data_IF_884322778323
#
_entry.id   IF_884322778323
#
_cell.length_a   1.000
_cell.length_b   1.000
_cell.length_c   1.000
_cell.angle_alpha   90.00
_cell.angle_beta   90.00
_cell.angle_gamma   90.00
#
_symmetry.space_group_name_H-M   'P 1'
#
loop_
_entity.id
_entity.type
_entity.pdbx_description
1 polymer ?
#
# COMPACT_ATOMS: atom_id res chain seq x y z
N UNK A 1 18.69 15.30 -5.17
CA UNK A 1 18.06 14.22 -5.41
C UNK A 1 16.53 14.57 -6.00
N UNK A 2 16.61 14.02 -6.84
CA UNK A 2 14.85 14.31 -7.83
C UNK A 2 14.53 12.79 -7.77
N UNK A 3 13.05 12.80 -7.46
CA UNK A 3 12.36 11.73 -7.32
C UNK A 3 11.13 12.19 -7.85
N UNK A 4 10.55 11.18 -8.74
CA UNK A 4 9.22 11.29 -9.16
C UNK A 4 8.16 10.55 -8.65
N UNK A 5 6.54 11.35 -8.32
CA UNK A 5 5.82 10.52 -7.52
C UNK A 5 4.44 10.51 -9.18
N UNK A 6 4.25 9.50 -9.03
CA UNK A 6 3.04 9.52 -10.47
C UNK A 6 1.55 8.92 -9.71
N UNK A 7 0.96 9.89 -8.93
CA UNK A 7 -0.27 10.10 -8.51
C UNK A 7 -1.00 11.33 -9.16
N UNK A 8 -2.71 10.79 -8.85
CA UNK A 8 -3.57 12.03 -8.75
C UNK A 8 -4.37 12.41 -7.28
N UNK A 9 -3.36 12.06 -6.24
CA UNK A 9 -4.07 11.99 -5.15
C UNK A 9 -3.13 12.79 -3.77
N UNK A 10 -1.78 12.68 -4.26
CA UNK A 10 -1.18 13.61 -3.28
C UNK A 10 -0.26 14.96 -3.92
N UNK A 11 0.02 16.00 -3.06
CA UNK A 11 0.84 16.87 -3.65
C UNK A 11 2.46 16.75 -3.40
N UNK A 12 3.31 17.63 -3.64
CA UNK A 12 4.58 17.99 -3.43
C UNK A 12 4.78 18.46 -2.14
N UNK A 13 3.99 18.88 -1.44
CA UNK A 13 4.23 19.08 0.19
C UNK A 13 3.63 17.65 0.85
N UNK A 14 2.80 17.26 0.55
CA UNK A 14 2.29 16.14 0.91
C UNK A 14 3.09 15.00 1.27
N UNK A 15 3.89 15.00 -0.21
CA UNK A 15 5.46 13.85 -0.31
C UNK A 15 6.37 14.26 0.23
N UNK A 16 6.85 15.57 0.29
CA UNK A 16 7.61 16.26 1.54
C UNK A 16 7.19 16.09 3.11
N UNK A 17 6.22 15.99 3.40
CA UNK A 17 5.85 16.00 4.84
C UNK A 17 5.92 13.92 4.99
N UNK A 18 5.98 13.10 4.01
CA UNK A 18 5.96 11.65 4.09
C UNK A 18 7.00 11.03 4.21
N UNK A 19 8.23 11.99 3.59
CA UNK A 19 9.63 11.70 3.39
C UNK A 19 10.29 13.10 3.75
N UNK A 20 11.00 13.03 4.68
CA UNK A 20 11.48 14.45 5.25
C UNK A 20 13.13 14.67 5.10
N UNK A 21 13.34 14.34 3.78
CA UNK A 21 14.71 14.19 3.46
C UNK A 21 15.03 15.56 3.10
N UNK A 22 16.11 16.72 3.34
CA UNK A 22 15.93 18.06 3.23
C UNK A 22 16.67 18.03 1.81
N UNK A 23 17.42 17.65 0.93
CA UNK A 23 17.88 17.12 -0.20
C UNK A 23 17.45 16.65 -1.50
N UNK A 24 16.16 15.87 -1.11
CA UNK A 24 14.91 15.67 -1.87
C UNK A 24 14.30 16.81 -2.53
N UNK A 25 14.10 16.61 -3.93
CA UNK A 25 12.83 17.14 -4.52
C UNK A 25 12.08 16.22 -5.13
N UNK A 26 10.87 16.43 -5.09
CA UNK A 26 9.59 15.90 -5.43
C UNK A 26 9.21 16.76 -6.76
N UNK A 27 8.98 15.58 -7.83
CA UNK A 27 8.25 16.28 -8.70
C UNK A 27 6.93 15.32 -8.86
N UNK A 28 5.81 15.87 -8.85
CA UNK A 28 4.66 15.15 -9.04
C UNK A 28 4.04 15.31 -10.90
N UNK A 29 3.69 14.03 -10.78
CA UNK A 29 3.49 13.50 -12.54
C UNK A 29 2.06 13.06 -12.32
N UNK A 30 1.04 13.63 -13.34
CA UNK A 30 -0.26 12.55 -13.22
C UNK A 30 -0.52 11.83 -14.57
N UNK A 31 0.46 11.36 -15.19
CA UNK A 31 1.19 10.38 -16.59
C UNK A 31 2.18 10.16 -16.21
N UNK A 32 2.44 8.82 -16.53
CA UNK A 32 3.92 7.90 -16.56
C UNK A 32 4.72 8.76 -17.79
N UNK A 33 5.82 9.77 -17.60
CA UNK A 33 6.57 10.35 -18.25
C UNK A 33 7.88 10.65 -17.83
N UNK A 34 8.96 10.84 -18.64
CA UNK A 34 10.42 11.07 -17.97
C UNK A 34 10.41 12.02 -17.46
N UNK A 35 10.83 11.86 -15.99
CA UNK A 35 11.41 14.06 -15.00
C UNK A 35 12.89 13.58 -14.93
N UNK A 36 13.86 15.03 -15.86
CA UNK A 36 14.54 15.00 -16.28
C UNK A 36 15.35 14.98 -14.75
N UNK A 37 16.28 14.01 -14.69
CA UNK A 37 17.41 13.70 -13.64
C UNK A 37 16.83 12.59 -12.26
N UNK A 38 15.59 12.45 -12.70
CA UNK A 38 14.89 11.54 -11.60
C UNK A 38 15.82 10.22 -11.07
N UNK A 39 16.14 10.35 -10.05
CA UNK A 39 17.02 8.98 -9.33
C UNK A 39 15.94 7.36 -9.09
N UNK A 40 14.21 8.04 -8.83
CA UNK A 40 13.59 7.03 -8.49
C UNK A 40 12.18 7.40 -8.95
N UNK A 41 11.13 6.78 -9.04
CA UNK A 41 10.12 6.93 -9.75
C UNK A 41 8.77 6.10 -8.56
N UNK A 42 8.05 6.43 -7.61
CA UNK A 42 7.02 6.24 -7.11
C UNK A 42 5.50 6.03 -7.87
N UNK A 43 5.13 5.23 -8.00
CA UNK A 43 4.22 5.07 -8.57
C UNK A 43 2.96 4.68 -7.80
N UNK A 44 2.14 5.64 -6.69
CA UNK A 44 1.03 5.91 -6.45
C UNK A 44 0.28 5.06 -6.44
N UNK A 45 -0.55 5.18 -7.42
CA UNK A 45 -1.37 5.12 -8.38
C UNK A 45 -1.50 3.78 -8.65
N UNK A 46 -0.57 2.92 -9.02
CA UNK A 46 -0.37 1.67 -9.87
C UNK A 46 -1.68 0.92 -9.66
N UNK A 47 -1.37 0.15 -10.89
CA UNK A 47 -2.61 -0.90 -11.27
C UNK A 47 -1.53 -1.98 -12.07
N UNK A 48 -1.81 -3.24 -11.94
CA UNK A 48 -1.19 -4.18 -12.58
C UNK A 48 -1.33 -4.67 -14.01
N UNK A 49 -1.47 -3.45 -14.58
CA UNK A 49 -1.63 -3.62 -16.42
C UNK A 49 -0.71 -3.64 -17.27
N UNK A 50 -0.94 -4.75 -17.92
CA UNK A 50 0.25 -4.56 -19.00
C UNK A 50 1.27 -3.27 -19.63
N UNK A 51 -0.29 -2.60 -20.07
CA UNK A 51 0.27 -1.42 -20.53
C UNK A 51 1.22 -0.10 -19.35
N UNK A 52 0.47 -0.45 -18.78
CA UNK A 52 1.49 0.77 -17.46
C UNK A 52 2.70 -0.02 -17.12
N UNK A 53 3.00 -1.46 -16.81
CA UNK A 53 4.19 -1.97 -16.63
C UNK A 53 4.98 -1.97 -17.44
N UNK A 54 4.83 -1.76 -18.90
CA UNK A 54 5.53 -1.31 -20.29
C UNK A 54 6.14 0.22 -20.17
N UNK A 55 5.13 1.48 -19.72
CA UNK A 55 5.38 2.31 -19.59
C UNK A 55 6.26 2.74 -18.59
N UNK A 56 5.91 2.21 -17.38
CA UNK A 56 7.11 1.85 -16.21
C UNK A 56 8.73 1.42 -17.01
N UNK A 57 8.52 0.84 -17.21
CA UNK A 57 9.66 -0.21 -17.71
C UNK A 57 10.59 0.43 -18.39
N UNK A 58 10.13 1.59 -19.29
CA UNK A 58 10.71 2.79 -20.45
C UNK A 58 11.80 3.53 -19.22
N UNK A 59 11.74 3.67 -18.31
CA UNK A 59 12.23 4.91 -17.01
C UNK A 59 13.33 3.73 -16.29
N UNK A 60 13.61 2.78 -16.86
CA UNK A 60 14.87 1.73 -16.19
C UNK A 60 16.21 2.51 -15.43
N UNK A 61 16.93 3.81 -15.93
CA UNK A 61 17.72 4.51 -15.52
C UNK A 61 17.48 4.63 -13.60
N UNK A 62 16.08 5.02 -13.45
CA UNK A 62 15.65 5.03 -12.19
C UNK A 62 15.05 3.91 -11.30
N UNK A 63 15.29 4.01 -10.11
CA UNK A 63 13.98 2.85 -9.30
C UNK A 63 13.18 3.21 -10.11
N UNK A 64 12.15 2.14 -9.26
CA UNK A 64 10.71 1.96 -9.88
C UNK A 64 10.11 1.61 -8.79
N UNK A 65 9.23 2.32 -7.80
CA UNK A 65 8.60 1.75 -6.86
C UNK A 65 7.23 2.17 -6.67
N UNK A 66 6.44 0.79 -7.03
CA UNK A 66 4.80 0.78 -7.07
C UNK A 66 4.08 0.58 -5.63
N UNK A 67 3.06 1.13 -5.85
CA UNK A 67 2.03 1.13 -4.56
C UNK A 67 1.54 -0.54 -4.79
N UNK A 68 1.88 -1.68 -4.82
CA UNK A 68 1.34 -2.79 -5.26
C UNK A 68 1.19 -3.45 -3.70
N UNK A 69 0.73 -3.56 -3.06
CA UNK A 69 0.52 -4.39 -1.75
C UNK A 69 -0.46 -5.80 -1.95
N UNK A 70 -1.64 -6.14 -2.95
CA UNK A 70 -1.84 -6.98 -3.21
C UNK A 70 -1.25 -7.83 -3.90
N UNK A 71 -0.81 -7.67 -5.27
CA UNK A 71 -0.07 -8.15 -6.42
C UNK A 71 1.34 -8.40 -5.50
N UNK A 72 2.13 -9.41 -6.18
CA UNK A 72 3.32 -10.04 -5.77
C UNK A 72 4.38 -9.50 -7.31
N UNK A 73 5.68 -9.67 -6.76
CA UNK A 73 6.67 -9.47 -8.33
C UNK A 73 6.31 -10.17 -9.54
N UNK A 74 5.71 -11.09 -8.74
CA UNK A 74 5.65 -12.51 -9.71
C UNK A 74 4.50 -12.01 -10.77
N UNK A 75 3.34 -11.82 -9.94
CA UNK A 75 2.16 -11.56 -10.29
C UNK A 75 1.96 -10.09 -11.10
N UNK A 76 2.98 -9.22 -11.04
CA UNK A 76 3.10 -7.58 -11.73
C UNK A 76 4.25 -8.44 -13.42
N UNK A 77 4.82 -9.23 -12.74
CA UNK A 77 5.89 -10.17 -14.37
C UNK A 77 6.60 -8.55 -14.66
N UNK A 78 7.18 -7.62 -13.88
CA UNK A 78 7.94 -6.68 -13.55
C UNK A 78 8.65 -6.81 -12.38
N UNK A 79 10.45 -6.27 -12.87
CA UNK A 79 11.31 -6.51 -11.66
C UNK A 79 11.13 -5.00 -10.55
N UNK A 80 9.81 -4.57 -10.61
CA UNK A 80 9.51 -3.12 -9.83
C UNK A 80 9.94 -3.60 -8.36
N UNK A 81 10.23 -2.28 -7.47
CA UNK A 81 9.99 -2.80 -5.85
C UNK A 81 8.43 -2.40 -5.61
N UNK A 82 8.09 -3.19 -4.61
CA UNK A 82 6.75 -2.70 -4.20
C UNK A 82 6.66 -2.50 -3.00
N UNK A 83 5.95 -1.54 -2.79
CA UNK A 83 5.81 -0.41 -1.40
C UNK A 83 4.48 -0.69 -0.72
N UNK A 84 4.46 -1.08 0.23
CA UNK A 84 2.55 -0.40 1.39
C UNK A 84 2.33 0.76 0.96
N UNK A 85 1.77 0.97 0.30
CA UNK A 85 1.39 2.42 0.20
C UNK A 85 0.03 3.22 0.58
N UNK A 86 -1.00 2.33 0.85
CA UNK A 86 -2.19 2.27 1.42
C UNK A 86 -1.96 3.44 1.93
N UNK A 87 -3.75 4.28 2.26
CA UNK A 87 -3.56 5.26 3.23
C UNK A 87 -3.50 5.34 4.22
N UNK A 88 -2.82 5.91 4.80
CA UNK A 88 -1.83 6.12 6.40
C UNK A 88 -0.64 5.12 6.24
N UNK A 89 -0.55 4.89 5.53
CA UNK A 89 1.26 3.86 5.58
C UNK A 89 2.22 4.26 4.99
N UNK A 90 2.46 5.35 4.08
CA UNK A 90 3.46 6.27 3.32
C UNK A 90 3.71 7.39 5.10
N UNK A 91 2.83 7.43 5.41
CA UNK A 91 2.90 8.27 6.56
C UNK A 91 3.68 8.02 7.64
N UNK A 92 4.08 6.87 8.06
CA UNK A 92 5.08 6.04 8.72
C UNK A 92 6.44 6.07 8.47
N UNK A 93 7.14 5.99 9.97
CA UNK A 93 8.58 6.22 9.71
C UNK A 93 9.15 4.99 9.22
N UNK A 94 8.41 3.68 9.01
CA UNK A 94 9.06 2.52 8.25
C UNK A 94 7.76 2.39 7.66
N UNK A 95 8.71 2.01 6.32
CA UNK A 95 8.03 1.49 5.58
C UNK A 95 8.33 -0.10 4.98
N UNK A 96 6.84 -1.34 4.27
CA UNK A 96 7.41 -2.13 3.95
C UNK A 96 8.45 -2.15 2.40
N UNK A 97 8.77 -2.72 2.22
CA UNK A 97 9.47 -2.87 0.66
C UNK A 97 9.53 -4.11 0.74
N UNK A 98 9.48 -4.48 -1.12
CA UNK A 98 9.64 -5.82 -1.46
C UNK A 98 10.80 -5.31 -2.66
N UNK A 99 11.59 -6.22 -2.48
CA UNK A 99 12.62 -5.39 -4.00
C UNK A 99 12.79 -6.75 -4.77
N UNK A 100 12.88 -7.18 -6.03
CA UNK A 100 13.47 -8.23 -6.46
C UNK A 100 14.38 -8.93 -6.82
N UNK A 101 15.37 -8.19 -6.39
CA UNK A 101 17.13 -8.71 -6.25
C UNK A 101 18.24 -7.84 -5.02
N UNK A 102 19.19 -8.25 -4.99
CA UNK A 102 19.99 -7.91 -4.02
C UNK A 102 20.62 -6.14 -4.44
N UNK A 103 20.94 -6.33 -5.93
CA UNK A 103 21.25 -4.84 -6.64
C UNK A 103 19.97 -3.84 -6.43
N UNK A 104 18.82 -4.23 -6.35
CA UNK A 104 18.14 -3.37 -6.51
C UNK A 104 17.64 -2.77 -4.99
N UNK A 105 17.93 -3.81 -3.91
CA UNK A 105 18.20 -3.49 -2.94
C UNK A 105 19.18 -2.64 -1.83
N UNK A 106 20.31 -2.38 -2.89
CA UNK A 106 20.88 -1.83 -2.97
C UNK A 106 20.60 -0.42 -2.95
N UNK A 107 20.38 -0.16 -4.21
CA UNK A 107 19.47 0.97 -4.97
C UNK A 107 18.65 1.78 -4.32
N UNK A 108 17.35 0.92 -3.40
CA UNK A 108 16.96 1.24 -2.50
C UNK A 108 17.37 1.61 -1.32
N UNK A 109 18.54 1.62 -0.35
CA UNK A 109 18.98 1.63 0.27
C UNK A 109 19.50 2.95 0.59
N UNK A 110 20.43 3.60 -0.51
CA UNK A 110 20.79 4.93 -1.17
C UNK A 110 19.82 5.81 -1.43
N UNK A 111 18.68 5.82 -2.11
CA UNK A 111 17.05 5.96 -2.06
C UNK A 111 16.53 6.37 -0.88
N UNK A 112 16.23 5.44 -0.14
CA UNK A 112 15.71 5.65 1.46
C UNK A 112 16.30 6.71 2.34
N UNK A 113 18.19 6.48 2.42
CA UNK A 113 18.21 7.13 3.08
C UNK A 113 18.58 9.07 2.84
N UNK A 114 18.42 8.99 1.96
CA UNK A 114 18.30 10.57 1.20
C UNK A 114 16.35 11.11 1.22
N UNK A 115 16.16 10.12 1.55
CA UNK A 115 14.37 10.30 1.92
C UNK A 115 14.32 10.33 3.30
N UNK A 116 15.15 10.30 4.16
CA UNK A 116 15.35 9.84 5.30
C UNK A 116 14.20 9.03 5.76
N UNK A 117 13.90 8.15 5.25
CA UNK A 117 13.55 7.23 6.22
C UNK A 117 13.59 5.74 6.36
N UNK A 118 13.11 4.99 7.62
CA UNK A 118 13.34 3.88 7.76
C UNK A 118 12.55 2.87 6.67
N UNK A 119 12.97 1.76 6.85
CA UNK A 119 12.32 0.88 5.89
C UNK A 119 13.24 -0.64 6.31
N UNK A 120 11.87 -1.78 5.84
CA UNK A 120 12.06 -3.30 5.96
C UNK A 120 12.23 -3.65 4.74
N UNK A 121 13.02 -4.63 4.54
CA UNK A 121 12.62 -5.88 3.34
C UNK A 121 12.05 -6.61 3.60
N UNK A 122 10.59 -7.72 3.30
CA UNK A 122 9.97 -8.43 3.34
C UNK A 122 9.91 -9.28 2.22
N UNK A 123 9.16 -10.23 2.80
CA UNK A 123 9.08 -11.11 1.34
C UNK A 123 7.95 -11.10 0.25
N UNK A 124 8.36 -11.67 -0.76
CA UNK A 124 6.82 -11.33 -1.87
C UNK A 124 6.01 -12.19 -1.38
N UNK A 125 4.95 -11.92 -0.26
CA UNK A 125 3.75 -12.21 -0.57
C UNK A 125 2.85 -11.33 -0.48
N UNK A 126 1.34 -11.37 -1.03
CA UNK A 126 0.20 -10.45 -1.23
C UNK A 126 -0.11 -10.12 0.21
N UNK A 127 0.10 -8.73 0.34
CA UNK A 127 -0.50 -7.87 1.89
C UNK A 127 0.87 -7.70 2.60
N UNK A 128 2.22 -7.66 2.15
CA UNK A 128 3.16 -7.84 3.03
C UNK A 128 3.46 -8.49 4.59
N UNK A 129 3.70 -7.34 5.66
CA UNK A 129 3.19 -7.51 6.81
C UNK A 129 2.04 -7.17 7.58
N UNK A 130 2.03 -5.65 7.57
CA UNK A 130 0.76 -4.95 8.19
C UNK A 130 -0.61 -4.86 7.58
N UNK A 131 -0.09 -4.38 6.23
CA UNK A 131 -1.86 -4.71 5.03
C UNK A 131 -2.38 -6.16 5.54
N UNK A 132 -1.84 -7.61 5.57
CA UNK A 132 -2.41 -8.85 5.94
C UNK A 132 -2.92 -8.44 7.19
N UNK A 133 -1.95 -8.00 8.18
CA UNK A 133 -2.54 -8.29 9.69
C UNK A 133 -3.67 -7.42 9.82
N UNK A 134 -3.60 -6.02 9.16
CA UNK A 134 -4.51 -5.34 9.51
C UNK A 134 -6.07 -5.70 9.11
N UNK A 135 -5.93 -6.32 7.37
CA UNK A 135 -7.12 -6.93 6.65
C UNK A 135 -7.39 -8.05 7.74
N UNK A 136 -6.99 -9.06 8.27
CA UNK A 136 -7.44 -9.78 9.02
C UNK A 136 -8.45 -9.36 10.26
N UNK A 137 -7.87 -8.17 10.98
CA UNK A 137 -8.41 -7.41 12.31
C UNK A 137 -9.88 -6.79 11.83
N UNK A 138 -10.01 -6.34 10.61
CA UNK A 138 -11.00 -5.77 9.92
C UNK A 138 -12.29 -6.92 9.40
N UNK A 139 -11.87 -7.92 9.19
CA UNK A 139 -12.44 -9.24 8.76
C UNK A 139 -13.06 -9.70 10.19
N UNK A 140 -12.35 -9.72 10.76
CA UNK A 140 -12.95 -10.23 12.32
C UNK A 140 -13.47 -9.39 12.82
N UNK A 141 -13.60 -7.75 12.79
CA UNK A 141 -15.11 -6.85 12.83
C UNK A 141 -15.75 -7.23 11.97
N UNK A 142 -15.86 -7.26 11.41
CA UNK A 142 -17.10 -7.66 10.27
C UNK A 142 -17.40 -8.80 10.56
N UNK A 143 -16.87 -10.29 11.06
CA UNK A 143 -17.68 -11.17 11.58
C UNK A 143 -18.00 -10.91 13.15
N UNK A 144 -17.97 -10.14 13.46
CA UNK A 144 -18.72 -9.59 14.98
C UNK A 144 -19.60 -9.33 14.93
N UNK A 145 -19.54 -7.77 14.01
CA UNK A 145 -20.63 -7.07 13.48
C UNK A 145 -21.75 -7.82 13.15
N UNK A 146 -21.54 -8.82 12.31
CA UNK A 146 -22.58 -9.77 11.29
C UNK A 146 -23.24 -10.63 12.00
N UNK A 147 -22.57 -11.06 13.27
CA UNK A 147 -23.12 -12.13 14.79
C UNK A 147 -23.90 -10.98 15.25
N UNK A 148 -24.27 -9.66 15.32
CA UNK A 148 -24.61 -9.04 15.96
C UNK A 148 -24.05 -8.83 18.20
N UNK A 149 -22.70 -9.08 17.82
CA UNK A 149 -21.92 -9.07 19.10
C UNK A 149 -22.24 -7.40 19.69
N UNK A 150 -22.11 -6.82 18.83
CA UNK A 150 -21.95 -5.35 18.69
C UNK A 150 -22.38 -4.59 17.60
N UNK A 151 -21.98 -2.68 18.10
CA UNK A 151 -22.46 -1.82 16.95
C UNK A 151 -20.83 -1.48 16.11
N UNK A 152 -20.79 -1.09 15.35
CA UNK A 152 -19.54 -0.14 14.63
C UNK A 152 -18.59 0.52 15.50
N UNK A 153 -19.17 1.34 15.75
CA UNK A 153 -19.49 2.24 16.61
C UNK A 153 -18.30 1.83 18.08
N UNK A 154 -19.06 0.65 18.70
CA UNK A 154 -18.94 -0.03 20.14
C UNK A 154 -16.99 -0.97 19.35
N UNK A 155 -17.55 -1.67 18.73
CA UNK A 155 -16.54 -2.25 18.04
C UNK A 155 -14.83 -1.77 17.56
N UNK A 156 -14.60 -0.55 17.18
CA UNK A 156 -14.31 0.62 16.88
C UNK A 156 -13.31 1.48 18.20
N UNK A 157 -14.14 1.78 19.29
CA UNK A 157 -13.96 2.62 20.36
C UNK A 157 -13.50 1.65 21.33
N UNK A 158 -13.76 0.00 21.50
CA UNK A 158 -13.33 -1.12 22.07
C UNK A 158 -11.76 -1.30 21.33
N UNK A 159 -11.69 -1.24 20.27
CA UNK A 159 -10.02 -1.32 19.63
C UNK A 159 -9.29 -0.22 19.74
N UNK A 160 -9.88 0.86 20.24
CA UNK A 160 -8.91 2.10 20.46
C UNK A 160 -8.50 2.07 21.50
N UNK A 161 -9.60 1.94 22.44
CA UNK A 161 -9.18 1.87 23.97
C UNK A 161 -8.30 0.79 24.58
N UNK A 162 -8.78 -0.75 24.02
CA UNK A 162 -8.09 -1.85 24.36
C UNK A 162 -6.72 -2.18 23.83
N UNK A 163 -6.61 -1.85 22.47
CA UNK A 163 -5.64 -2.19 21.97
C UNK A 163 -4.23 -1.09 21.86
N UNK A 164 -4.79 0.16 22.12
CA UNK A 164 -4.21 1.61 21.90
C UNK A 164 -3.54 1.10 20.16
N UNK A 165 -4.59 0.99 19.64
CA UNK A 165 -4.81 1.49 18.01
C UNK A 165 -4.96 2.36 17.92
N UNK A 166 -4.66 3.34 17.08
CA UNK A 166 -4.79 4.66 16.32
C UNK A 166 -6.34 4.87 15.78
N UNK A 167 -6.79 3.87 15.08
CA UNK A 167 -8.10 3.94 14.56
C UNK A 167 -8.52 2.42 15.00
N UNK A 168 -10.22 2.49 15.15
CA UNK A 168 -10.96 1.42 14.94
C UNK A 168 -10.91 0.63 13.50
N UNK A 169 -11.14 -0.67 13.39
CA UNK A 169 -11.29 -1.34 12.01
C UNK A 169 -12.12 -1.01 11.15
N UNK A 170 -13.30 -0.59 11.75
CA UNK A 170 -13.91 0.12 10.66
C UNK A 170 -13.72 1.40 10.09
N UNK A 171 -13.46 2.11 10.93
CA UNK A 171 -12.23 3.56 10.64
C UNK A 171 -11.48 3.69 9.85
N UNK A 172 -10.60 2.17 10.04
CA UNK A 172 -9.67 1.84 8.99
C UNK A 172 -9.90 1.57 7.79
N UNK A 173 -11.35 0.64 7.88
CA UNK A 173 -11.59 0.23 6.25
C UNK A 173 -12.31 1.15 5.48
N UNK A 174 -12.63 2.37 5.93
CA UNK A 174 -13.22 3.56 5.38
C UNK A 174 -12.02 3.93 4.39
N UNK A 175 -10.90 4.49 5.36
CA UNK A 175 -9.52 5.05 4.91
C UNK A 175 -8.89 4.53 3.79
N UNK A 176 -8.75 3.15 3.97
CA UNK A 176 -8.13 2.18 3.28
C UNK A 176 -8.66 2.22 1.54
N UNK A 177 -10.12 1.71 1.50
CA UNK A 177 -11.26 1.28 1.09
C UNK A 177 -11.50 -0.04 1.11
N UNK A 178 -13.00 -0.71 1.71
CA UNK A 178 -13.05 -1.74 1.90
C UNK A 178 -12.97 -2.59 0.96
N UNK A 179 -13.12 -2.05 -0.97
CA UNK A 179 -12.84 -3.16 -2.13
C UNK A 179 -11.14 -3.62 -2.07
N UNK A 180 -10.60 -2.93 -1.48
CA UNK A 180 -8.84 -3.41 -1.22
C UNK A 180 -8.66 -4.12 -0.11
N UNK A 181 -9.53 -4.13 0.90
CA UNK A 181 -9.44 -5.14 1.81
C UNK A 181 -9.87 -6.46 1.87
N UNK A 182 -11.29 -6.28 0.88
CA UNK A 182 -12.01 -7.43 0.31
C UNK A 182 -10.27 -8.33 -1.39
N UNK A 183 -10.38 -7.56 -1.77
CA UNK A 183 -8.95 -7.99 -2.56
C UNK A 183 -8.07 -8.67 -1.91
N UNK A 184 -7.36 -7.99 -1.15
CA UNK A 184 -6.51 -8.88 -0.40
C UNK A 184 -6.85 -10.50 0.03
N UNK A 185 -7.88 -9.73 0.92
CA UNK A 185 -8.50 -10.84 1.48
C UNK A 185 -8.59 -12.13 0.74
N UNK A 186 -9.32 -11.75 -0.57
CA UNK A 186 -9.41 -12.94 -1.40
C UNK A 186 -8.11 -13.84 -2.00
N UNK A 187 -7.16 -12.65 -2.59
CA UNK A 187 -6.29 -13.26 -2.66
C UNK A 187 -5.33 -14.30 -1.58
N UNK A 188 -5.14 -13.87 -0.42
CA UNK A 188 -4.86 -14.90 0.44
C UNK A 188 -5.37 -15.79 0.93
N UNK A 189 -6.86 -15.75 0.98
CA UNK A 189 -7.62 -17.71 0.70
C UNK A 189 -7.70 -18.45 -0.40
N UNK A 190 -6.96 -17.98 -1.23
CA UNK A 190 -6.92 -19.02 -2.59
C UNK A 190 -5.72 -20.16 -1.77
N UNK A 191 -4.82 -19.83 -1.10
CA UNK A 191 -3.69 -20.80 -0.71
C UNK A 191 -4.31 -21.05 1.20
N UNK A 192 -5.31 -20.13 1.63
CA UNK A 192 -5.17 -20.48 2.93
C UNK A 192 -6.93 -19.69 3.60
N UNK A 193 -7.75 -21.08 4.29
CA UNK A 193 -9.22 -20.61 3.93
C UNK A 193 -9.42 -19.98 5.26
N UNK A 194 -8.52 -19.35 6.07
CA UNK A 194 -8.57 -18.37 7.25
C UNK A 194 -8.91 -17.14 7.20
N UNK A 195 -8.14 -16.67 5.69
CA UNK A 195 -8.57 -15.57 5.10
C UNK A 195 -9.86 -15.16 4.27
N UNK A 196 -10.99 -15.92 4.34
CA UNK A 196 -11.69 -15.84 3.65
C UNK A 196 -12.52 -14.70 4.18
N UNK A 197 -12.96 -13.58 3.60
CA UNK A 197 -13.75 -12.93 3.70
C UNK A 197 -15.47 -12.64 4.23
N UNK A 198 -15.48 -12.29 5.67
CA UNK A 198 -16.42 -12.28 5.91
C UNK A 198 -17.79 -11.54 4.99
N UNK A 199 -19.31 -12.87 5.04
CA UNK A 199 -20.25 -11.96 4.33
C UNK A 199 -20.69 -10.50 4.11
N UNK A 200 -20.92 -9.69 5.41
CA UNK A 200 -21.03 -8.35 5.45
C UNK A 200 -19.86 -7.57 5.18
N UNK A 201 -18.33 -8.31 5.26
CA UNK A 201 -17.21 -7.12 4.61
C UNK A 201 -17.38 -7.55 3.00
N UNK A 202 -18.23 -8.83 2.19
CA UNK A 202 -18.16 -8.70 1.14
C UNK A 202 -19.54 -7.73 0.73
N UNK A 203 -20.44 -7.43 1.02
CA UNK A 203 -21.56 -6.79 0.80
C UNK A 203 -21.20 -5.32 1.19
N UNK A 204 -20.50 -4.97 1.75
CA UNK A 204 -20.25 -3.70 1.90
C UNK A 204 -19.01 -3.44 0.57
N UNK A 205 -18.62 -4.41 0.12
CA UNK A 205 -17.34 -3.74 -0.66
C UNK A 205 -17.77 -4.06 -2.15
N UNK A 206 -19.35 -4.66 -2.23
CA UNK A 206 -20.32 -4.88 -3.28
C UNK A 206 -21.02 -3.68 -3.24
N UNK A 207 -21.84 -2.95 -2.23
CA UNK A 207 -22.74 -1.85 -2.46
C UNK A 207 -21.61 -0.52 -2.38
N UNK A 208 -20.28 -0.47 -2.48
CA UNK A 208 -19.47 0.90 -2.83
C UNK A 208 -19.54 0.70 -4.47
N UNK A 209 -20.11 -0.28 -5.09
CA UNK A 209 -19.82 -0.25 -6.76
C UNK A 209 -20.96 0.17 -7.19
N UNK A 210 -22.33 0.44 -6.55
CA UNK A 210 -23.20 0.98 -6.85
C UNK A 210 -23.99 2.33 -6.89
N UNK A 211 -22.90 2.78 -5.60
CA UNK A 211 -22.94 4.09 -5.46
C UNK A 211 -22.35 5.45 -6.39
#
# INVERSE_FOLDING_TARGET
MTVAAITEKYTEEQLTGFFPGRDVEWTVLRKIEAAPGAAAYFDLDFVPDKSRCEALSRLQSALIIVNAVTPTIRDIGFPFVRINGWPGFLERSVHELVVPDESTAERVADVYKRLQRGYRLVPDEPGMISARILSTIINEAYFTWEEKVSTKEEIDTAMRLGTNYPLGPFEWSERIGIDRIAGLLWSLSRTNPDYVPSGALIRAAEGLKYD
#
